data_IF_836559756215
#
_entry.id   IF_836559756215
#
_cell.length_a   1.000
_cell.length_b   1.000
_cell.length_c   1.000
_cell.angle_alpha   90.00
_cell.angle_beta   90.00
_cell.angle_gamma   90.00
#
_symmetry.space_group_name_H-M   'P 1'
#
loop_
_entity.id
_entity.type
_entity.pdbx_description
1 polymer ?
#
# COMPACT_ATOMS: atom_id res chain seq x y z
N UNK A 1 46.10 15.84 17.78
CA UNK A 1 46.17 17.45 17.08
C UNK A 1 46.34 16.83 15.52
N UNK A 2 45.82 16.16 14.76
CA UNK A 2 45.69 16.20 13.60
C UNK A 2 44.60 16.38 12.35
N UNK A 3 44.56 17.36 11.60
CA UNK A 3 43.71 18.04 11.14
C UNK A 3 43.35 17.10 9.76
N UNK A 4 42.08 16.73 9.93
CA UNK A 4 41.41 16.27 8.03
C UNK A 4 41.19 17.19 7.61
N UNK A 5 41.22 17.28 6.50
CA UNK A 5 40.90 18.58 5.43
C UNK A 5 39.76 18.31 4.27
N UNK A 6 38.38 18.46 5.13
CA UNK A 6 37.67 18.05 3.95
C UNK A 6 37.63 19.40 2.79
N UNK A 7 38.31 19.55 1.59
CA UNK A 7 38.12 20.35 0.54
C UNK A 7 36.55 19.37 -0.32
N UNK A 8 35.41 20.43 0.39
CA UNK A 8 34.27 20.54 -0.70
C UNK A 8 34.38 21.06 -2.11
N UNK A 9 34.44 20.52 -3.14
CA UNK A 9 34.41 20.98 -4.15
C UNK A 9 32.42 20.75 -4.88
N UNK A 10 32.25 22.15 -4.59
CA UNK A 10 30.38 22.16 -4.88
C UNK A 10 30.76 22.38 -6.40
N UNK A 11 29.71 21.13 -7.13
CA UNK A 11 29.50 21.33 -8.56
C UNK A 11 28.04 21.04 -8.70
N UNK A 12 27.23 21.78 -9.72
CA UNK A 12 25.80 21.44 -9.99
C UNK A 12 24.87 20.11 -10.04
N UNK A 13 24.21 19.99 -8.79
CA UNK A 13 22.99 19.26 -9.71
C UNK A 13 22.91 18.00 -10.22
N UNK A 14 23.85 16.89 -9.21
CA UNK A 14 23.22 15.47 -9.67
C UNK A 14 23.56 14.83 -8.34
N UNK A 15 22.63 14.27 -7.93
CA UNK A 15 22.93 13.40 -6.42
C UNK A 15 23.64 11.74 -6.86
N UNK A 16 24.64 11.47 -7.19
CA UNK A 16 24.75 10.14 -7.95
C UNK A 16 23.88 8.99 -6.88
N UNK A 17 23.15 8.71 -7.46
CA UNK A 17 22.32 7.46 -7.05
C UNK A 17 23.22 6.11 -7.05
N UNK A 18 23.59 6.16 -5.19
CA UNK A 18 24.38 4.62 -5.01
C UNK A 18 23.69 3.56 -6.04
N UNK A 19 24.31 3.06 -6.86
CA UNK A 19 23.82 2.27 -7.76
C UNK A 19 24.26 0.87 -6.42
N UNK A 20 22.97 -0.40 -6.26
CA UNK A 20 22.89 -1.03 -5.33
C UNK A 20 24.36 -1.19 -4.37
N UNK A 21 24.45 -0.77 -3.25
CA UNK A 21 24.81 -1.12 -1.92
C UNK A 21 23.25 -1.83 -1.67
N UNK A 22 23.59 -3.00 -2.40
CA UNK A 22 23.41 -4.00 -0.83
C UNK A 22 24.45 -4.22 0.43
N UNK A 23 23.20 -3.00 1.06
CA UNK A 23 23.43 -3.32 2.49
C UNK A 23 24.15 -4.08 2.94
N UNK A 24 25.02 -4.48 3.06
CA UNK A 24 25.42 -6.13 3.58
C UNK A 24 24.95 -6.00 4.59
N UNK A 25 23.91 -7.33 5.08
CA UNK A 25 23.73 -7.89 5.89
C UNK A 25 24.51 -7.90 7.06
N UNK A 26 25.71 -7.84 7.46
CA UNK A 26 26.22 -7.27 8.16
C UNK A 26 26.42 -5.98 9.01
N UNK A 27 25.65 -5.26 8.65
CA UNK A 27 25.13 -3.96 9.49
C UNK A 27 25.02 -5.02 11.25
N UNK A 28 25.68 -4.90 12.45
CA UNK A 28 26.17 -5.92 13.61
C UNK A 28 24.41 -5.63 14.37
N UNK A 29 23.47 -4.83 13.90
CA UNK A 29 22.25 -3.82 14.27
C UNK A 29 20.95 -4.90 14.03
N UNK A 30 21.32 -5.63 12.61
CA UNK A 30 19.75 -6.37 12.43
C UNK A 30 19.80 -7.98 12.83
N UNK A 31 21.55 -8.20 13.33
CA UNK A 31 21.17 -9.52 13.30
C UNK A 31 20.67 -9.94 14.95
N UNK A 32 20.01 -8.57 15.08
CA UNK A 32 19.46 -8.90 16.77
C UNK A 32 17.84 -8.73 16.57
N UNK A 33 17.61 -8.14 15.48
CA UNK A 33 15.81 -8.03 15.46
C UNK A 33 15.23 -9.30 15.16
N UNK A 34 14.51 -10.04 16.21
CA UNK A 34 12.88 -10.16 16.39
C UNK A 34 12.22 -10.41 15.34
N UNK A 35 12.15 -10.92 14.28
CA UNK A 35 11.04 -11.49 13.02
C UNK A 35 10.37 -11.79 12.93
N UNK A 36 10.19 -12.65 14.01
CA UNK A 36 9.27 -14.06 13.98
C UNK A 36 8.21 -14.13 13.67
N UNK A 37 7.72 -12.98 14.02
CA UNK A 37 6.04 -12.48 14.13
C UNK A 37 5.75 -11.88 12.93
N UNK A 38 6.56 -10.75 12.32
CA UNK A 38 6.34 -10.72 10.92
C UNK A 38 6.81 -11.36 9.56
N UNK A 39 7.44 -12.43 10.10
CA UNK A 39 7.99 -13.74 8.83
C UNK A 39 6.87 -14.82 9.08
N UNK A 40 5.95 -14.88 10.29
CA UNK A 40 4.78 -15.82 10.39
C UNK A 40 3.86 -15.47 9.63
N UNK A 41 3.21 -13.86 9.96
CA UNK A 41 2.44 -13.61 9.36
C UNK A 41 2.74 -13.37 7.21
N UNK A 42 3.85 -13.22 7.50
CA UNK A 42 4.17 -12.98 5.58
C UNK A 42 3.85 -14.65 4.80
N UNK A 43 3.95 -15.75 5.89
CA UNK A 43 3.50 -17.40 5.02
C UNK A 43 2.08 -17.43 5.43
N UNK A 44 1.30 -16.94 6.37
CA UNK A 44 0.37 -16.96 6.52
C UNK A 44 -0.86 -15.61 5.67
N UNK A 45 -0.26 -14.76 5.49
CA UNK A 45 -1.33 -13.69 5.22
C UNK A 45 -0.55 -12.93 3.96
N UNK A 46 -0.53 -13.91 2.61
CA UNK A 46 0.10 -13.53 1.68
C UNK A 46 -0.52 -12.09 0.61
N UNK A 47 0.43 -11.49 0.43
CA UNK A 47 -0.33 -10.11 -0.16
C UNK A 47 0.72 -9.90 -1.43
N UNK A 48 -0.07 -10.12 -2.54
CA UNK A 48 0.22 -9.98 -3.88
C UNK A 48 -0.07 -8.04 -4.17
N UNK A 49 1.01 -7.26 -4.49
CA UNK A 49 1.25 -5.80 -4.16
C UNK A 49 1.01 -5.57 -5.48
N UNK A 50 -0.16 -5.18 -6.63
CA UNK A 50 0.23 -4.40 -7.77
C UNK A 50 -0.12 -2.53 -7.46
N UNK A 51 1.80 -2.44 -8.18
CA UNK A 51 1.71 -0.87 -8.27
C UNK A 51 1.38 0.06 -9.80
N UNK A 52 0.32 1.00 -9.48
CA UNK A 52 -0.33 1.43 -10.99
C UNK A 52 1.28 2.18 -11.28
N UNK A 53 1.65 2.06 -12.85
CA UNK A 53 2.50 3.22 -13.34
C UNK A 53 2.36 3.91 -14.56
N UNK A 54 3.41 4.21 -15.08
CA UNK A 54 3.36 4.37 -16.69
C UNK A 54 4.73 4.85 -17.08
N UNK A 55 5.18 4.41 -18.18
CA UNK A 55 6.85 4.65 -18.52
C UNK A 55 7.74 5.43 -18.14
N UNK A 56 7.24 6.63 -18.18
CA UNK A 56 7.83 8.17 -17.57
C UNK A 56 7.90 8.15 -16.22
N UNK A 57 7.49 7.25 -15.59
CA UNK A 57 7.81 6.93 -13.96
C UNK A 57 8.42 5.74 -13.26
N UNK A 58 8.90 4.94 -14.71
CA UNK A 58 9.29 3.56 -13.88
C UNK A 58 11.16 3.80 -13.32
N UNK A 59 11.52 4.73 -14.35
CA UNK A 59 12.95 5.38 -13.42
C UNK A 59 12.51 6.85 -12.15
N UNK A 60 11.83 7.27 -11.84
CA UNK A 60 11.43 8.55 -11.20
C UNK A 60 10.88 7.66 -10.06
N UNK A 61 9.69 6.86 -9.86
CA UNK A 61 9.01 6.57 -8.78
C UNK A 61 9.05 5.26 -9.03
N UNK A 62 8.70 4.48 -9.96
CA UNK A 62 8.36 2.82 -9.53
C UNK A 62 9.94 2.20 -8.80
N UNK A 63 10.85 2.38 -9.66
CA UNK A 63 12.14 1.77 -9.31
C UNK A 63 12.71 1.83 -7.62
N UNK A 64 11.77 3.17 -7.33
CA UNK A 64 12.21 3.68 -5.62
C UNK A 64 11.01 2.58 -4.86
N UNK A 65 9.93 2.33 -5.00
CA UNK A 65 8.85 1.39 -4.44
C UNK A 65 9.47 0.12 -4.43
N UNK A 66 9.58 -0.32 -5.37
CA UNK A 66 10.80 -1.59 -5.59
C UNK A 66 11.44 -1.85 -4.46
N UNK A 67 12.66 -0.85 -4.61
CA UNK A 67 13.80 -0.88 -3.78
C UNK A 67 13.64 -0.62 -2.27
N UNK A 68 12.21 0.27 -1.95
CA UNK A 68 11.45 0.01 -0.80
C UNK A 68 10.79 -0.57 -0.34
N UNK A 69 9.86 -0.05 -0.27
CA UNK A 69 8.63 -1.10 0.74
C UNK A 69 7.94 -2.32 -0.22
N UNK A 70 8.43 -2.70 -1.27
CA UNK A 70 7.74 -3.09 -2.44
C UNK A 70 8.50 -4.69 -1.85
N UNK A 71 9.62 -4.84 -1.53
CA UNK A 71 10.04 -5.75 -1.57
C UNK A 71 9.90 -6.60 -0.24
N UNK A 72 8.75 -6.18 0.68
CA UNK A 72 8.03 -6.66 1.65
C UNK A 72 6.83 -7.34 1.21
N UNK A 73 6.17 -7.47 -0.04
CA UNK A 73 5.49 -8.13 -0.66
C UNK A 73 5.86 -9.67 -1.03
N UNK A 74 5.00 -10.56 -1.08
CA UNK A 74 5.09 -11.84 -1.45
C UNK A 74 4.78 -12.00 -3.03
N UNK A 75 4.32 -11.04 -4.02
CA UNK A 75 4.21 -10.96 -5.05
C UNK A 75 4.51 -9.27 -5.70
N UNK A 76 5.13 -8.83 -6.14
CA UNK A 76 5.18 -7.45 -6.64
C UNK A 76 5.28 -7.05 -8.11
N UNK A 77 3.87 -6.22 -8.25
CA UNK A 77 3.80 -6.06 -9.98
C UNK A 77 4.14 -4.73 -10.14
N UNK A 78 4.79 -4.78 -11.62
CA UNK A 78 4.07 -2.90 -11.95
C UNK A 78 3.31 -2.64 -12.75
N UNK A 79 2.04 -2.08 -13.15
CA UNK A 79 0.93 -2.28 -13.93
C UNK A 79 1.25 -0.78 -14.80
N UNK A 80 1.74 -1.26 -16.12
CA UNK A 80 2.52 0.06 -17.31
C UNK A 80 1.48 -0.56 -18.72
N UNK A 81 2.10 0.34 -19.68
CA UNK A 81 1.29 0.63 -20.89
C UNK A 81 3.18 -0.26 -21.86
N UNK A 82 4.20 -0.09 -21.10
CA UNK A 82 5.64 -0.78 -21.91
C UNK A 82 6.01 -2.13 -20.42
N UNK A 83 6.61 -2.90 -20.96
CA UNK A 83 7.39 -3.61 -20.39
C UNK A 83 8.81 -3.11 -20.16
N UNK A 84 9.43 -3.12 -19.15
CA UNK A 84 10.62 -2.04 -18.72
C UNK A 84 11.66 -3.55 -18.00
N UNK A 85 12.18 -4.39 -18.03
CA UNK A 85 13.31 -5.58 -17.88
C UNK A 85 13.73 -5.20 -16.23
N UNK A 86 13.88 -3.76 -16.00
CA UNK A 86 14.62 -3.10 -14.30
C UNK A 86 13.43 -3.28 -13.94
N UNK A 87 12.20 -3.56 -13.77
CA UNK A 87 11.03 -3.85 -13.04
C UNK A 87 10.48 -5.24 -13.35
N UNK A 88 9.66 -6.00 -12.62
CA UNK A 88 8.39 -6.93 -12.83
C UNK A 88 7.09 -6.02 -13.63
N UNK A 89 7.40 -5.42 -14.47
CA UNK A 89 6.23 -4.89 -15.37
C UNK A 89 5.55 -5.84 -15.92
N UNK A 90 4.30 -5.37 -16.05
CA UNK A 90 3.31 -6.48 -16.53
C UNK A 90 3.14 -5.09 -17.75
N UNK A 91 3.31 -5.51 -19.29
CA UNK A 91 2.35 -4.40 -19.62
C UNK A 91 0.79 -4.76 -20.60
N UNK A 92 0.32 -3.61 -19.81
CA UNK A 92 -1.38 -4.14 -20.07
C UNK A 92 -1.69 -3.22 -21.42
N UNK A 93 -2.35 -3.62 -22.09
CA UNK A 93 -2.85 -3.79 -23.60
C UNK A 93 -4.07 -2.23 -23.61
N UNK A 94 -3.60 -1.33 -22.89
CA UNK A 94 -4.23 -0.03 -22.51
C UNK A 94 -4.04 1.21 -22.56
N UNK A 95 -4.02 2.32 -23.32
CA UNK A 95 -3.77 3.77 -23.04
C UNK A 95 -3.34 4.22 -21.58
N UNK A 96 -2.06 5.12 -21.73
CA UNK A 96 -1.86 6.09 -20.72
C UNK A 96 -2.50 7.56 -20.17
N UNK A 97 -2.30 7.84 -19.16
CA UNK A 97 -2.98 8.84 -18.73
C UNK A 97 -3.75 8.68 -17.26
N UNK A 98 -4.57 10.19 -17.32
CA UNK A 98 -5.50 10.20 -15.82
C UNK A 98 -6.85 9.53 -16.10
N UNK A 99 -7.20 9.68 -17.48
CA UNK A 99 -8.81 9.34 -17.92
C UNK A 99 -8.55 7.96 -18.37
N UNK A 100 -7.32 7.45 -18.24
CA UNK A 100 -7.74 6.03 -18.97
C UNK A 100 -7.36 5.10 -17.37
N UNK A 101 -6.92 5.52 -15.84
CA UNK A 101 -6.82 5.05 -15.10
C UNK A 101 -8.05 3.60 -14.32
N UNK A 102 -8.87 3.43 -14.56
CA UNK A 102 -9.74 2.96 -14.67
C UNK A 102 -9.93 1.57 -15.68
N UNK A 103 -9.60 1.55 -16.69
CA UNK A 103 -9.17 1.08 -17.73
C UNK A 103 -8.17 0.05 -17.81
N UNK A 104 -6.80 0.78 -17.06
CA UNK A 104 -5.88 0.08 -16.64
C UNK A 104 -5.99 -0.45 -15.56
N UNK A 105 -7.12 -0.41 -14.64
CA UNK A 105 -7.30 -1.18 -13.40
C UNK A 105 -8.02 -2.10 -13.59
N UNK A 106 -9.05 -2.47 -14.37
CA UNK A 106 -9.80 -3.71 -14.80
C UNK A 106 -8.83 -4.36 -15.51
N UNK A 107 -7.90 -3.62 -16.42
CA UNK A 107 -6.69 -4.65 -17.07
C UNK A 107 -5.83 -5.33 -16.21
N UNK A 108 -5.63 -4.65 -14.62
CA UNK A 108 -4.76 -5.06 -13.88
C UNK A 108 -4.96 -6.00 -13.10
N UNK A 109 -6.22 -6.07 -12.52
CA UNK A 109 -7.30 -7.05 -11.88
C UNK A 109 -7.35 -8.06 -12.44
N UNK A 110 -7.84 -7.44 -13.57
CA UNK A 110 -8.20 -8.72 -15.06
C UNK A 110 -6.48 -10.00 -15.24
N UNK A 111 -5.10 -9.15 -15.53
CA UNK A 111 -4.36 -10.15 -15.59
C UNK A 111 -4.02 -10.56 -13.89
N UNK A 112 -3.78 -9.84 -12.82
CA UNK A 112 -3.62 -10.74 -11.77
C UNK A 112 -4.57 -11.54 -11.31
N UNK A 113 -5.78 -11.74 -11.89
CA UNK A 113 -6.63 -12.70 -11.82
C UNK A 113 -6.52 -14.19 -12.74
N UNK A 114 -5.74 -13.77 -13.42
CA UNK A 114 -5.80 -15.28 -14.92
C UNK A 114 -4.74 -15.51 -13.93
N UNK A 115 -3.53 -14.53 -14.11
CA UNK A 115 -1.98 -15.44 -13.69
C UNK A 115 -1.55 -15.56 -11.99
N UNK A 116 -2.21 -14.90 -10.99
CA UNK A 116 -1.58 -14.68 -9.81
C UNK A 116 -2.83 -14.61 -8.66
N UNK A 117 -4.05 -15.55 -9.15
CA UNK A 117 -5.02 -15.33 -8.28
C UNK A 117 -4.88 -16.65 -7.21
N UNK A 118 -4.02 -17.72 -7.83
CA UNK A 118 -3.70 -18.11 -6.68
C UNK A 118 -2.01 -18.29 -5.55
N UNK A 119 -1.74 -16.87 -5.88
CA UNK A 119 -0.35 -16.94 -5.72
C UNK A 119 -0.72 -15.75 -4.33
N UNK A 120 -1.91 -15.54 -3.54
CA UNK A 120 -1.68 -14.65 -3.03
C UNK A 120 -2.90 -14.44 -2.20
N UNK A 121 -3.34 -14.38 -0.74
CA UNK A 121 -4.75 -14.08 -0.69
C UNK A 121 -5.39 -12.56 -0.33
N UNK A 122 -4.90 -11.91 -0.28
CA UNK A 122 -5.13 -10.65 -0.58
C UNK A 122 -4.29 -9.82 -1.75
N UNK A 123 -4.96 -8.56 -2.53
CA UNK A 123 -4.61 -7.94 -3.08
C UNK A 123 -4.44 -6.59 -3.51
N UNK A 124 -3.52 -5.92 -2.88
CA UNK A 124 -3.36 -4.77 -2.64
C UNK A 124 -2.89 -4.15 -3.97
N UNK A 125 -4.04 -3.02 -4.39
CA UNK A 125 -3.70 -1.95 -5.26
C UNK A 125 -2.99 -0.67 -4.51
N UNK A 126 -1.56 -0.39 -5.07
CA UNK A 126 -0.86 0.94 -4.48
C UNK A 126 -0.29 1.90 -5.74
N UNK A 127 -0.23 3.08 -5.60
CA UNK A 127 0.17 4.10 -6.86
C UNK A 127 1.52 4.22 -6.69
N UNK A 128 2.43 4.63 -7.81
CA UNK A 128 3.98 4.79 -7.82
C UNK A 128 4.56 5.86 -6.86
N UNK A 129 3.63 6.54 -5.65
CA UNK A 129 3.50 7.20 -4.83
C UNK A 129 3.50 7.36 -3.44
N UNK A 130 2.76 5.92 -3.35
CA UNK A 130 2.16 5.50 -2.33
C UNK A 130 3.25 4.94 -1.38
N UNK A 131 3.90 5.08 0.31
CA UNK A 131 4.85 4.04 0.58
C UNK A 131 3.41 3.13 1.91
N UNK A 132 3.98 1.92 1.75
CA UNK A 132 3.26 0.83 2.48
C UNK A 132 3.69 -0.07 3.89
N UNK A 133 3.37 0.14 4.89
CA UNK A 133 3.90 -0.95 5.75
C UNK A 133 3.07 -2.21 5.39
N UNK A 134 3.99 -3.30 4.84
CA UNK A 134 3.18 -4.27 4.54
C UNK A 134 3.27 -5.22 5.37
N UNK A 135 3.84 -4.96 6.53
CA UNK A 135 3.63 -5.38 7.93
C UNK A 135 2.60 -5.29 8.71
N UNK A 136 2.25 -4.09 9.05
CA UNK A 136 1.15 -3.40 9.43
C UNK A 136 -0.29 -3.93 8.88
N UNK A 137 -0.09 -4.11 7.20
CA UNK A 137 -0.87 -4.83 6.39
C UNK A 137 -1.52 -5.92 6.75
N UNK A 138 -0.15 -6.56 6.94
CA UNK A 138 -0.81 -7.94 7.47
C UNK A 138 -1.15 -8.24 8.66
N UNK A 139 -0.88 -7.41 9.65
CA UNK A 139 -1.15 -7.33 10.90
C UNK A 139 -2.84 -7.23 11.08
N UNK A 140 -3.16 -6.04 10.31
CA UNK A 140 -5.27 -5.81 9.99
C UNK A 140 -5.24 -6.85 9.08
N UNK A 141 -5.47 -7.53 8.25
CA UNK A 141 -5.56 -8.32 7.68
C UNK A 141 -5.94 -9.42 8.62
N UNK A 142 -4.73 -10.25 9.29
CA UNK A 142 -5.21 -11.19 10.17
C UNK A 142 -6.28 -11.75 10.65
N UNK A 143 -6.87 -10.96 10.88
CA UNK A 143 -8.54 -11.31 11.44
C UNK A 143 -9.67 -11.63 11.27
N UNK A 144 -9.55 -11.29 9.48
CA UNK A 144 -10.39 -11.77 8.58
C UNK A 144 -9.66 -13.02 7.52
N UNK A 145 -11.03 -13.65 6.98
CA UNK A 145 -10.65 -14.69 6.12
C UNK A 145 -10.78 -14.22 4.76
N UNK A 146 -9.69 -14.19 3.87
CA UNK A 146 -9.56 -14.17 2.39
C UNK A 146 -10.87 -14.49 1.74
N UNK A 147 -12.10 -15.56 1.81
CA UNK A 147 -12.67 -16.23 1.15
C UNK A 147 -13.93 -15.19 1.74
N UNK A 148 -13.85 -14.54 2.48
CA UNK A 148 -15.06 -13.32 2.68
C UNK A 148 -15.02 -12.36 1.59
N UNK A 149 -16.04 -11.43 1.10
CA UNK A 149 -16.16 -10.69 0.08
C UNK A 149 -15.94 -9.47 0.70
N UNK A 150 -14.83 -8.90 0.81
CA UNK A 150 -14.12 -7.77 1.87
C UNK A 150 -13.39 -6.93 0.65
N UNK A 151 -13.22 -5.66 0.86
CA UNK A 151 -12.39 -4.34 0.13
C UNK A 151 -12.21 -2.97 1.61
N UNK A 152 -10.71 -3.35 1.57
CA UNK A 152 -10.18 -2.24 2.43
C UNK A 152 -9.41 -1.20 2.23
N UNK A 153 -9.18 -0.14 2.87
CA UNK A 153 -9.00 1.18 2.17
C UNK A 153 -9.38 2.07 3.00
N UNK A 154 -8.82 3.27 2.63
CA UNK A 154 -8.81 4.85 3.02
C UNK A 154 -10.68 5.24 2.62
N UNK A 155 -11.71 4.98 3.58
CA UNK A 155 -13.15 5.57 2.84
C UNK A 155 -13.38 6.54 2.45
N UNK A 156 -13.97 6.81 1.43
CA UNK A 156 -14.79 8.48 1.33
C UNK A 156 -16.28 7.84 1.32
N UNK A 157 -16.87 8.76 1.31
CA UNK A 157 -19.01 8.59 2.02
C UNK A 157 -19.34 8.93 0.14
N UNK A 158 -19.00 9.76 -0.49
CA UNK A 158 -19.73 10.17 -1.71
C UNK A 158 -19.90 9.25 -3.05
N UNK A 159 -20.72 8.80 -3.70
CA UNK A 159 -21.18 8.16 -5.07
C UNK A 159 -21.33 6.68 -4.85
N UNK A 160 -21.64 6.36 -3.41
CA UNK A 160 -22.26 4.78 -3.23
C UNK A 160 -22.49 4.93 -1.94
N UNK A 161 -23.58 4.00 -1.21
CA UNK A 161 -24.35 3.93 -0.18
C UNK A 161 -23.34 4.04 0.69
N UNK A 162 -22.20 2.38 0.44
CA UNK A 162 -21.18 1.94 1.76
C UNK A 162 -20.29 2.59 1.24
N UNK A 163 -19.99 4.00 0.21
CA UNK A 163 -18.64 4.52 -0.04
C UNK A 163 -17.54 3.90 -0.94
N UNK A 164 -16.29 4.01 -1.19
CA UNK A 164 -15.13 3.84 -2.01
C UNK A 164 -14.17 4.05 -0.91
N UNK A 165 -12.83 3.69 -1.70
CA UNK A 165 -11.65 3.07 -0.90
C UNK A 165 -11.03 4.53 -2.05
N UNK A 166 -10.17 5.70 -1.42
CA UNK A 166 -8.98 6.16 -1.80
C UNK A 166 -8.16 5.46 -3.04
N UNK A 167 -8.21 5.81 -4.32
CA UNK A 167 -6.57 5.36 -4.73
C UNK A 167 -5.63 5.42 -4.57
N UNK A 168 -5.54 6.71 -4.23
CA UNK A 168 -4.09 6.91 -4.02
C UNK A 168 -3.70 6.14 -2.58
N UNK A 169 -4.23 6.57 -1.14
CA UNK A 169 -4.07 5.47 -0.54
C UNK A 169 -3.85 4.24 -0.18
N UNK A 170 -4.16 3.45 -1.59
CA UNK A 170 -4.15 2.20 -1.99
C UNK A 170 -5.27 1.66 -1.25
N UNK A 171 -5.94 0.33 -1.61
CA UNK A 171 -6.83 -0.26 -1.54
C UNK A 171 -6.42 -1.92 -1.72
N UNK A 172 -7.02 -2.84 -0.73
CA UNK A 172 -6.71 -4.13 -1.14
C UNK A 172 -8.19 -4.78 -1.17
N UNK A 173 -8.40 -5.70 -2.21
CA UNK A 173 -9.48 -6.54 -1.99
C UNK A 173 -8.80 -8.43 -1.31
N UNK A 174 -9.89 -8.44 -1.09
CA UNK A 174 -10.03 -10.41 -0.57
C UNK A 174 -9.55 -11.13 -2.09
N UNK A 175 -9.39 -12.25 -1.63
CA UNK A 175 -9.52 -13.33 -2.80
C UNK A 175 -10.79 -13.17 -3.63
N UNK A 176 -11.77 -13.33 -2.70
CA UNK A 176 -12.95 -13.81 -3.14
C UNK A 176 -13.72 -12.26 -3.66
N UNK A 177 -13.20 -10.96 -3.05
CA UNK A 177 -13.23 -9.75 -3.92
C UNK A 177 -13.10 -9.59 -5.29
N UNK A 178 -11.94 -10.12 -5.40
CA UNK A 178 -11.16 -10.31 -6.79
C UNK A 178 -11.88 -11.46 -7.67
N UNK A 179 -12.14 -12.27 -7.19
CA UNK A 179 -13.07 -13.45 -8.34
C UNK A 179 -14.07 -12.67 -7.90
N UNK A 180 -15.42 -11.58 -7.48
CA UNK A 180 -16.34 -11.30 -7.91
C UNK A 180 -16.38 -10.15 -8.93
N UNK A 181 -15.19 -9.35 -8.67
CA UNK A 181 -15.09 -8.36 -9.56
C UNK A 181 -14.92 -8.87 -10.63
N UNK A 182 -13.96 -9.40 -11.22
CA UNK A 182 -13.43 -10.23 -12.69
C UNK A 182 -14.64 -11.45 -13.53
N UNK A 183 -15.00 -11.92 -12.35
CA UNK A 183 -16.10 -12.72 -13.11
C UNK A 183 -17.35 -12.33 -13.25
N UNK A 184 -18.06 -11.59 -12.27
CA UNK A 184 -19.24 -11.16 -12.11
C UNK A 184 -19.40 -9.87 -12.53
N UNK A 185 -18.52 -8.62 -12.10
CA UNK A 185 -18.77 -7.42 -12.60
C UNK A 185 -17.91 -7.03 -13.51
N UNK A 186 -16.79 -6.87 -13.91
CA UNK A 186 -16.78 -6.75 -15.52
C UNK A 186 -16.73 -7.25 -16.48
N UNK A 187 -17.78 -8.35 -16.62
CA UNK A 187 -18.63 -8.84 -17.54
C UNK A 187 -20.19 -8.47 -17.80
N UNK A 188 -20.75 -7.34 -16.35
CA UNK A 188 -21.98 -7.07 -16.29
C UNK A 188 -22.32 -5.41 -16.30
N UNK A 189 -22.72 -5.01 -17.61
CA UNK A 189 -22.43 -3.46 -17.79
C UNK A 189 -23.55 -2.99 -16.90
N UNK A 190 -24.74 -3.59 -16.20
CA UNK A 190 -25.17 -3.23 -15.13
C UNK A 190 -24.36 -2.86 -13.66
N UNK A 191 -23.23 -3.99 -13.53
CA UNK A 191 -22.34 -3.88 -12.15
C UNK A 191 -21.61 -2.62 -12.46
N UNK A 192 -20.65 -3.26 -13.22
CA UNK A 192 -19.54 -2.03 -13.29
C UNK A 192 -19.02 -1.06 -15.07
N UNK A 193 -18.39 -0.48 -14.78
CA UNK A 193 -18.76 0.97 -15.91
C UNK A 193 -17.73 0.25 -16.93
N UNK A 194 -18.70 -0.10 -18.54
CA UNK A 194 -17.83 -0.74 -19.34
C UNK A 194 -16.99 -0.05 -20.06
N UNK A 195 -17.26 1.17 -20.28
CA UNK A 195 -16.36 2.18 -20.98
C UNK A 195 -14.58 1.82 -19.73
N UNK A 196 -13.93 3.27 -20.68
CA UNK A 196 -12.57 3.27 -19.67
C UNK A 196 -12.49 4.43 -19.08
N UNK A 197 -13.59 5.16 -18.69
CA UNK A 197 -13.72 6.91 -18.68
C UNK A 197 -13.97 6.44 -16.70
N UNK A 198 -14.06 7.91 -16.18
CA UNK A 198 -14.19 7.79 -14.73
C UNK A 198 -13.39 7.79 -14.12
N UNK A 199 -13.54 7.97 -12.51
CA UNK A 199 -12.41 8.02 -11.42
C UNK A 199 -12.45 6.83 -11.29
N UNK A 200 -11.08 5.84 -11.52
CA UNK A 200 -10.72 4.44 -10.97
C UNK A 200 -11.57 3.90 -10.08
N UNK A 201 -11.23 4.84 -8.90
CA UNK A 201 -11.42 4.28 -7.25
C UNK A 201 -13.14 4.06 -6.85
N UNK A 202 -13.46 5.86 -7.97
CA UNK A 202 -15.16 5.30 -7.65
C UNK A 202 -16.23 4.58 -8.08
N UNK A 203 -14.68 4.65 -9.37
CA UNK A 203 -15.84 3.46 -10.64
C UNK A 203 -15.43 1.85 -9.64
N UNK A 204 -14.29 1.49 -9.15
CA UNK A 204 -14.12 0.69 -7.90
C UNK A 204 -15.42 0.02 -7.07
N UNK A 205 -15.18 1.66 -6.67
CA UNK A 205 -15.94 1.42 -5.35
C UNK A 205 -17.39 0.96 -5.60
N UNK A 206 -18.12 2.18 -6.83
CA UNK A 206 -19.58 1.79 -7.37
C UNK A 206 -19.69 -0.10 -7.46
N UNK A 207 -18.66 -0.43 -8.30
CA UNK A 207 -18.86 -2.02 -9.33
C UNK A 207 -18.69 -3.01 -7.84
N UNK A 208 -17.71 -2.37 -6.63
CA UNK A 208 -17.49 -3.72 -5.85
C UNK A 208 -19.53 -3.64 -4.74
N UNK A 209 -19.93 -2.63 -4.67
CA UNK A 209 -21.24 -2.12 -3.76
C UNK A 209 -21.96 -2.94 -4.40
N UNK A 210 -21.98 -2.59 -5.57
CA UNK A 210 -23.05 -3.53 -6.53
C UNK A 210 -23.33 -5.10 -6.60
N UNK A 211 -21.69 -5.54 -5.78
CA UNK A 211 -21.39 -7.29 -6.32
C UNK A 211 -21.50 -7.45 -4.89
N UNK A 212 -22.31 -6.50 -3.71
CA UNK A 212 -22.14 -6.81 -2.42
C UNK A 212 -20.67 -7.44 -2.00
N UNK A 213 -19.66 -6.49 -2.41
CA UNK A 213 -18.46 -6.88 -1.30
C UNK A 213 -18.44 -5.65 -0.41
N UNK A 214 -18.25 -6.05 0.79
CA UNK A 214 -18.48 -5.23 1.93
C UNK A 214 -17.11 -4.83 2.17
N UNK A 215 -17.33 -2.83 1.83
CA UNK A 215 -16.44 -1.97 2.37
C UNK A 215 -16.28 -2.42 4.05
N UNK A 216 -14.86 -2.72 4.41
CA UNK A 216 -14.38 -2.87 5.69
C UNK A 216 -13.62 -1.64 6.43
N UNK A 217 -14.39 -1.57 7.99
CA UNK A 217 -13.57 -0.17 8.68
C UNK A 217 -12.42 -0.75 8.78
N UNK A 218 -11.28 0.29 8.68
CA UNK A 218 -9.51 -0.15 8.74
C UNK A 218 -9.49 0.54 9.50
N UNK A 219 -10.04 1.76 10.77
CA UNK A 219 -9.02 1.87 11.88
C UNK A 219 -8.91 0.89 12.79
N UNK A 220 -7.75 1.05 13.28
CA UNK A 220 -7.88 0.66 15.33
C UNK A 220 -8.50 0.71 16.20
N UNK A 221 -8.35 0.21 17.05
CA UNK A 221 -9.23 0.00 18.35
C UNK A 221 -9.61 1.15 18.95
N UNK A 222 -8.36 1.95 18.79
CA UNK A 222 -8.78 3.45 18.95
C UNK A 222 -9.53 4.30 17.94
N UNK A 223 -9.96 3.87 17.16
CA UNK A 223 -10.47 4.36 15.74
C UNK A 223 -9.65 5.32 15.24
N UNK A 224 -8.38 4.66 15.01
CA UNK A 224 -7.36 5.60 14.61
C UNK A 224 -7.18 5.55 13.01
N UNK A 225 -6.79 6.26 12.00
CA UNK A 225 -6.64 5.95 10.76
C UNK A 225 -5.47 4.69 10.13
N UNK A 226 -5.75 3.66 9.51
CA UNK A 226 -4.56 3.29 8.67
C UNK A 226 -4.32 4.10 7.34
N UNK A 227 -4.96 3.99 6.38
CA UNK A 227 -5.00 4.05 5.04
C UNK A 227 -5.05 5.95 5.14
N UNK A 228 -4.37 6.28 4.46
CA UNK A 228 -3.62 7.83 4.07
C UNK A 228 -3.79 8.36 3.16
N UNK A 229 -4.79 9.05 2.17
CA UNK A 229 -4.68 9.79 1.02
C UNK A 229 -3.65 11.01 0.88
N UNK A 230 -2.74 11.18 1.83
CA UNK A 230 -2.10 12.43 1.82
C UNK A 230 -0.64 12.12 2.33
N UNK A 231 0.52 13.00 2.27
CA UNK A 231 1.55 12.64 3.15
C UNK A 231 1.53 12.52 4.80
N UNK A 232 2.12 12.23 4.96
CA UNK A 232 2.52 11.86 6.58
C UNK A 232 2.41 12.92 7.39
N UNK A 233 2.94 14.19 6.91
CA UNK A 233 3.08 15.05 7.96
C UNK A 233 1.75 16.49 7.80
N UNK A 234 1.04 15.88 6.88
CA UNK A 234 -0.11 16.21 6.81
C UNK A 234 -1.72 15.63 7.52
N UNK A 235 -1.23 14.09 7.91
CA UNK A 235 -2.49 14.18 9.21
C UNK A 235 -1.60 14.44 10.77
N UNK A 236 -0.08 14.06 10.68
CA UNK A 236 0.27 14.46 11.89
C UNK A 236 0.22 16.19 12.37
N UNK A 237 -0.04 17.24 11.38
CA UNK A 237 0.21 18.45 11.80
C UNK A 237 -1.04 18.73 11.82
N UNK A 238 -2.08 19.74 12.93
CA UNK A 238 -3.20 19.93 12.22
C UNK A 238 -3.61 20.94 11.15
N UNK A 239 -4.76 20.53 10.63
CA UNK A 239 -5.04 21.58 9.49
C UNK A 239 -5.88 22.47 9.57
N UNK A 240 -5.48 23.57 9.64
CA UNK A 240 -6.20 24.95 9.72
C UNK A 240 -7.45 24.99 9.08
N UNK A 241 -7.73 24.63 8.11
CA UNK A 241 -9.12 24.59 7.33
C UNK A 241 -9.78 23.43 7.28
N UNK A 242 -10.84 23.32 8.40
CA UNK A 242 -11.81 22.67 8.45
C UNK A 242 -13.02 22.52 6.79
N UNK A 243 -12.62 23.40 6.13
CA UNK A 243 -13.25 23.40 5.04
C UNK A 243 -12.68 22.23 3.64
N UNK A 244 -11.23 22.31 3.78
CA UNK A 244 -10.76 21.34 3.15
C UNK A 244 -11.96 19.70 2.51
N UNK A 245 -11.71 20.10 1.71
CA UNK A 245 -12.43 18.99 0.70
C UNK A 245 -12.35 17.14 1.60
N UNK A 246 -11.37 17.34 2.17
CA UNK A 246 -11.21 15.83 2.82
C UNK A 246 -11.81 15.71 3.78
N UNK A 247 -12.22 16.43 4.25
CA UNK A 247 -13.15 16.49 5.79
C UNK A 247 -14.65 16.19 5.53
N UNK A 248 -15.04 16.45 4.52
CA UNK A 248 -16.17 16.43 3.81
C UNK A 248 -16.09 15.69 3.40
N UNK A 249 -15.15 14.47 2.66
CA UNK A 249 -15.32 13.34 1.84
C UNK A 249 -15.27 11.93 3.01
N UNK A 250 -14.15 12.14 4.21
CA UNK A 250 -14.02 10.47 4.72
C UNK A 250 -15.03 10.27 5.35
N UNK A 251 -15.10 9.10 5.50
CA UNK A 251 -16.31 8.22 6.32
C UNK A 251 -16.31 8.68 7.56
N UNK A 252 -15.51 8.58 8.29
CA UNK A 252 -14.77 8.22 9.96
C UNK A 252 -14.20 9.54 9.88
N UNK A 253 -15.00 10.36 10.73
CA UNK A 253 -13.96 11.57 11.30
C UNK A 253 -13.13 10.87 11.93
N UNK A 254 -11.49 11.64 11.67
CA UNK A 254 -10.54 11.43 12.36
C UNK A 254 -9.51 12.76 13.05
N UNK A 255 -9.31 12.06 13.98
CA UNK A 255 -9.01 13.42 15.14
C UNK A 255 -7.46 13.78 14.33
N UNK A 256 -7.10 15.19 14.45
CA UNK A 256 -5.85 15.83 13.94
C UNK A 256 -4.91 16.10 15.01
N UNK A 257 -3.73 16.00 14.27
CA UNK A 257 -2.18 15.79 15.22
C UNK A 257 -1.86 14.51 15.44
N UNK A 258 -1.36 14.02 16.60
CA UNK A 258 -0.41 12.63 17.09
C UNK A 258 -1.34 11.57 17.16
N UNK A 259 -2.59 12.02 17.48
CA UNK A 259 -3.81 11.12 17.90
C UNK A 259 -4.18 10.57 16.50
N UNK A 260 -4.13 11.18 15.41
CA UNK A 260 -4.89 11.09 14.24
C UNK A 260 -4.40 9.44 13.34
N UNK A 261 -3.56 8.76 13.73
CA UNK A 261 -2.67 8.05 13.02
C UNK A 261 -2.37 6.51 13.84
N UNK A 262 -2.87 5.36 13.49
CA UNK A 262 -2.56 4.56 14.38
C UNK A 262 -1.26 4.07 14.47
N UNK A 263 -0.47 3.32 15.26
CA UNK A 263 0.97 3.25 15.49
C UNK A 263 1.19 1.94 14.76
N UNK A 264 0.01 1.29 13.91
CA UNK A 264 0.25 -0.01 12.97
C UNK A 264 -0.60 1.15 11.30
N UNK A 265 -0.03 2.41 11.11
CA UNK A 265 -0.88 2.76 9.98
C UNK A 265 0.15 1.98 8.96
N UNK A 266 -0.85 2.05 7.88
CA UNK A 266 -0.45 0.83 6.89
C UNK A 266 0.24 1.97 5.51
N UNK A 267 -0.43 3.06 5.12
CA UNK A 267 0.03 3.70 4.18
C UNK A 267 -0.41 5.11 4.14
N UNK A 268 0.66 5.46 2.97
CA UNK A 268 0.57 7.24 3.38
C UNK A 268 0.79 7.24 1.68
N UNK A 269 -0.13 8.76 0.89
CA UNK A 269 0.04 8.53 -0.45
C UNK A 269 0.98 9.95 -0.37
N UNK A 270 1.01 10.16 -2.03
CA UNK A 270 1.81 11.71 -2.27
C UNK A 270 3.14 11.63 -1.89
N UNK A 271 3.97 10.56 -1.35
CA UNK A 271 5.20 10.44 -1.18
C UNK A 271 6.13 10.19 -2.11
N UNK A 272 7.44 11.59 -2.09
CA UNK A 272 8.05 11.91 -2.72
C UNK A 272 8.91 10.69 -3.04
N UNK A 273 10.02 10.25 -3.90
CA UNK A 273 10.96 9.37 -3.96
C UNK A 273 12.02 9.53 -2.69
N UNK A 274 12.63 10.34 -2.31
CA UNK A 274 13.36 10.42 -1.43
C UNK A 274 12.77 10.41 0.21
N UNK A 275 11.51 10.88 0.03
CA UNK A 275 10.74 10.15 1.51
C UNK A 275 10.48 8.85 1.47
N UNK A 276 10.20 8.19 0.61
CA UNK A 276 10.24 6.65 0.57
C UNK A 276 10.98 6.10 0.94
N UNK A 277 12.64 6.44 0.46
CA UNK A 277 13.69 6.15 1.65
C UNK A 277 13.94 6.67 3.07
N UNK A 278 13.26 7.93 3.36
CA UNK A 278 13.02 8.38 4.81
C UNK A 278 12.53 7.75 5.56
N UNK A 279 11.21 7.23 4.68
CA UNK A 279 10.09 6.39 5.68
C UNK A 279 10.72 4.90 5.69
N UNK A 280 11.44 4.42 5.02
CA UNK A 280 12.02 3.31 5.01
C UNK A 280 13.63 2.90 6.32
N UNK A 281 14.59 4.23 6.01
CA UNK A 281 15.30 3.99 6.85
C UNK A 281 14.56 4.77 8.56
N UNK A 282 13.53 5.65 8.92
CA UNK A 282 13.01 5.87 10.17
C UNK A 282 12.11 4.80 10.25
N UNK A 283 11.55 3.78 9.88
CA UNK A 283 10.91 2.50 10.22
C UNK A 283 11.53 0.79 10.52
N UNK A 284 12.55 1.14 9.74
CA UNK A 284 13.19 -0.39 9.51
C UNK A 284 14.69 0.01 9.94
N UNK A 285 15.71 1.17 10.00
CA UNK A 285 16.97 1.14 10.60
C UNK A 285 17.30 1.79 11.70
N UNK A 286 16.60 3.63 11.87
CA UNK A 286 16.51 3.80 12.74
C UNK A 286 16.24 3.53 14.39
N UNK A 287 16.69 3.15 15.12
CA UNK A 287 16.38 2.68 16.76
C UNK A 287 17.10 3.44 17.61
N UNK A 288 16.17 4.01 18.94
CA UNK A 288 17.03 4.75 19.65
C UNK A 288 17.09 3.58 20.43
N UNK A 289 18.78 3.47 21.03
CA UNK A 289 18.63 3.18 22.28
C UNK A 289 18.05 2.63 23.44
N UNK A 290 18.25 1.50 23.85
CA UNK A 290 17.54 1.47 25.05
C UNK A 290 15.84 1.03 24.65
N UNK A 291 15.27 1.05 23.45
CA UNK A 291 13.53 1.36 23.23
C UNK A 291 13.51 -0.31 22.53
N UNK A 292 12.97 -0.96 23.07
CA UNK A 292 12.31 -1.73 22.18
C UNK A 292 10.91 -1.55 21.76
N UNK A 293 10.63 -1.88 19.93
CA UNK A 293 9.55 -1.72 19.56
C UNK A 293 8.83 -2.48 19.29
N UNK A 294 7.13 -2.71 18.81
CA UNK A 294 6.61 -3.94 18.49
C UNK A 294 5.54 -4.46 19.40
N UNK A 295 5.30 -3.96 20.66
CA UNK A 295 4.35 -4.51 21.74
C UNK A 295 2.91 -4.34 20.79
N UNK A 296 2.45 -5.42 20.66
CA UNK A 296 1.07 -5.49 20.37
C UNK A 296 0.57 -6.98 20.42
N UNK A 297 -0.91 -6.86 20.60
CA UNK A 297 -1.69 -7.78 20.85
C UNK A 297 -1.41 -9.26 19.51
N UNK A 298 -0.72 -10.15 19.80
CA UNK A 298 -0.55 -11.46 18.48
C UNK A 298 -2.17 -11.59 17.86
N UNK A 299 -1.92 -11.37 16.46
CA UNK A 299 -3.33 -12.14 15.70
C UNK A 299 -3.97 -13.08 16.15
N UNK A 300 -5.01 -13.56 15.91
CA UNK A 300 -5.87 -14.96 16.15
C UNK A 300 -5.26 -15.90 15.44
N UNK A 301 -4.61 -15.84 14.21
CA UNK A 301 -3.98 -16.65 13.69
C UNK A 301 -2.76 -17.16 13.95
N UNK A 302 -2.11 -16.08 14.71
CA UNK A 302 -1.05 -16.53 15.06
C UNK A 302 -1.24 -17.76 16.85
N UNK A 303 -1.96 -17.18 17.65
CA UNK A 303 -2.49 -17.28 18.80
C UNK A 303 -2.70 -18.96 18.88
N UNK A 304 -3.23 -18.87 18.41
CA UNK A 304 -3.90 -20.60 17.50
C UNK A 304 -2.98 -22.11 17.47
N UNK A 305 -1.46 -21.68 16.85
CA UNK A 305 -0.71 -22.36 17.19
C UNK A 305 0.10 -22.77 18.22
N UNK A 306 -0.17 -21.90 19.45
CA UNK A 306 0.43 -22.14 20.51
C UNK A 306 -0.15 -23.09 21.42
N UNK A 307 -1.61 -23.23 20.92
CA UNK A 307 -2.25 -23.95 21.81
C UNK A 307 -2.11 -25.76 21.32
N UNK A 308 -1.68 -25.67 20.01
CA UNK A 308 -1.81 -27.32 19.57
C UNK A 308 -0.25 -27.66 20.09
N UNK A 309 0.76 -26.83 20.88
CA UNK A 309 2.30 -27.36 21.22
C UNK A 309 2.66 -27.11 22.71
N UNK A 310 1.08 -27.31 23.34
CA UNK A 310 0.60 -27.47 24.99
C UNK A 310 0.08 -28.19 25.45
#
# INVERSE_FOLDING_TARGET
MYRIILRALFTNGTYPIISEVEKSSNEHAHTSEDRTVADQLSAKVKVLCWVMTRPSMHEKKAKHVKATWGKRCNKLLFMSSIEDKSLPSVKLPVSEGRNHLWAKTKAAFRYVYEHHRRDADWFLKADDDTYVIVENLRYMLADYNSSDALYFGCRFKPFTPQGFMSGGAGYVLSRKALDMFVNKGLPSPKTCRVDDGGAEDVEMGKCLDKLGVKAMDTRDESRRGRFFPYMPHKHLIPFKDKNFWYWKYIYYPTDEGLDCCSDHAVSFHYVKPTELYLLDYLIYHLRPYGIQRGSGALPKILTNDIKDIT
#
